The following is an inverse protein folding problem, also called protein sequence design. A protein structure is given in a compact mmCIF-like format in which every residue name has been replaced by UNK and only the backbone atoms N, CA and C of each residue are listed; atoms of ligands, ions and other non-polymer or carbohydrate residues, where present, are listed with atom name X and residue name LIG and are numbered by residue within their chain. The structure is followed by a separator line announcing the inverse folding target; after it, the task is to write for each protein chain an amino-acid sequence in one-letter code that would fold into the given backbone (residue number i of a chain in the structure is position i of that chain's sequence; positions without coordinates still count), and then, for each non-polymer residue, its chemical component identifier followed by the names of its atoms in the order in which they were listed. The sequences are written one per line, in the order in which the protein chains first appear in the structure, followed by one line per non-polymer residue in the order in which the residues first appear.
data_IF_295614304028
#
_entry.id   IF_295614304028
#
_cell.length_a   1.000
_cell.length_b   1.000
_cell.length_c   1.000
_cell.angle_alpha   90.00
_cell.angle_beta   90.00
_cell.angle_gamma   90.00
#
_symmetry.space_group_name_H-M   'P 1'
#
loop_
_entity.id
_entity.type
_entity.pdbx_description
1 polymer ?
#
# COMPACT_ATOMS: atom_id res chain seq x y z
N UNK A 1 9.76 -9.08 -3.43
CA UNK A 1 9.18 -8.79 -1.97
C UNK A 1 7.63 -8.15 -2.12
N UNK A 2 6.90 -7.70 -2.76
CA UNK A 2 5.39 -8.22 -2.77
C UNK A 2 4.77 -9.69 -2.72
N UNK A 3 3.97 -9.37 -1.96
CA UNK A 3 3.56 -10.50 -1.70
C UNK A 3 2.07 -10.94 -1.82
N UNK A 4 1.57 -9.56 -1.99
CA UNK A 4 -0.42 -9.34 -2.65
C UNK A 4 -0.32 -8.46 -4.12
N UNK A 5 -1.20 -8.61 -4.60
CA UNK A 5 -1.77 -8.40 -5.86
C UNK A 5 -2.52 -7.12 -5.45
N UNK A 6 -1.81 -6.02 -5.71
CA UNK A 6 -2.85 -4.74 -5.07
C UNK A 6 -3.25 -4.09 -6.38
N UNK A 7 -3.70 -4.42 -7.58
CA UNK A 7 -4.84 -4.15 -8.34
C UNK A 7 -5.87 -3.75 -7.68
N UNK A 8 -6.89 -2.82 -8.23
CA UNK A 8 -8.05 -2.25 -7.70
C UNK A 8 -8.31 -2.42 -6.52
N UNK A 9 -6.71 -2.51 -5.50
CA UNK A 9 -6.95 -2.29 -4.15
C UNK A 9 -6.59 -0.33 -3.53
N UNK A 10 -7.76 -0.72 -2.70
CA UNK A 10 -7.61 1.31 -2.41
C UNK A 10 -6.82 1.55 -1.15
N UNK A 11 -5.83 2.79 -1.64
CA UNK A 11 -5.04 3.14 -0.62
C UNK A 11 -6.07 4.22 0.30
N UNK A 12 -6.50 4.02 1.79
CA UNK A 12 -6.85 4.61 2.64
C UNK A 12 -6.23 5.87 3.55
N UNK A 13 -4.63 5.76 3.62
CA UNK A 13 -4.11 6.63 4.08
C UNK A 13 -2.31 6.20 4.22
N UNK A 14 -1.48 6.76 3.94
CA UNK A 14 -0.38 7.38 3.66
C UNK A 14 0.77 8.17 5.01
N UNK A 15 1.22 7.25 5.85
CA UNK A 15 2.10 7.91 6.96
C UNK A 15 3.61 7.68 7.22
N UNK A 16 4.07 8.87 6.82
CA UNK A 16 5.53 9.00 6.81
C UNK A 16 5.85 9.39 8.63
N UNK A 17 6.69 8.53 9.11
CA UNK A 17 7.49 8.11 10.64
C UNK A 17 8.95 8.70 10.61
N UNK A 18 9.38 10.09 10.04
CA UNK A 18 10.68 9.87 9.92
C UNK A 18 11.96 9.85 10.82
N UNK A 19 11.28 10.13 12.17
CA UNK A 19 12.55 9.55 13.30
C UNK A 19 12.83 7.71 13.57
N UNK A 20 11.77 7.06 12.87
CA UNK A 20 11.45 5.61 12.92
C UNK A 20 11.99 5.39 11.84
N UNK A 21 12.55 6.07 10.74
CA UNK A 21 12.75 5.31 9.94
C UNK A 21 11.43 4.63 8.88
N UNK A 22 10.15 5.19 8.65
CA UNK A 22 9.08 3.70 8.90
C UNK A 22 8.15 4.53 8.06
N UNK A 23 7.58 4.18 7.28
CA UNK A 23 6.35 4.37 6.21
C UNK A 23 5.26 3.39 6.27
N UNK A 24 4.28 3.81 6.48
CA UNK A 24 2.48 2.86 7.03
C UNK A 24 1.79 3.33 5.72
N UNK A 25 1.18 2.05 4.91
CA UNK A 25 0.65 2.43 3.57
C UNK A 25 -0.63 1.51 4.07
N UNK A 26 -2.17 2.41 4.50
CA UNK A 26 -3.09 1.44 4.66
C UNK A 26 -3.89 1.11 3.73
N UNK A 27 -4.17 0.03 3.02
CA UNK A 27 -4.97 -0.62 2.00
C UNK A 27 -5.90 -1.27 2.45
N UNK A 28 -7.17 -0.72 1.91
CA UNK A 28 -8.23 -1.95 1.40
C UNK A 28 -7.99 -2.16 0.36
N UNK A 29 -7.65 -4.01 0.54
CA UNK A 29 -6.86 -4.99 -0.18
C UNK A 29 -8.46 -5.49 -0.83
N UNK A 30 -8.07 -5.88 -2.19
CA UNK A 30 -8.91 -6.61 -2.93
C UNK A 30 -8.89 -8.04 -2.99
N UNK A 31 -9.48 -8.64 -1.58
CA UNK A 31 -8.61 -10.38 -1.26
C UNK A 31 -9.14 -11.41 -2.00
N UNK A 32 -10.22 -11.05 -2.97
CA UNK A 32 -10.41 -11.93 -3.53
C UNK A 32 -9.77 -12.01 -5.04
N UNK A 33 -8.67 -11.36 -5.02
CA UNK A 33 -7.96 -11.03 -6.27
C UNK A 33 -6.46 -12.24 -5.70
N UNK A 34 -6.46 -12.69 -4.75
CA UNK A 34 -5.42 -13.16 -4.03
C UNK A 34 -4.93 -14.60 -4.44
N UNK A 35 -4.04 -15.04 -4.90
CA UNK A 35 -3.72 -16.73 -5.14
C UNK A 35 -4.55 -17.56 -3.98
N UNK A 36 -4.27 -17.44 -3.04
CA UNK A 36 -4.49 -18.29 -1.63
C UNK A 36 -5.89 -17.57 -1.05
N UNK A 37 -7.39 -16.86 -1.80
CA UNK A 37 -8.48 -16.44 -1.31
C UNK A 37 -9.42 -17.47 -1.75
N UNK A 38 -10.17 -17.93 -0.54
CA UNK A 38 -11.18 -18.96 -0.65
C UNK A 38 -13.36 -18.32 -0.74
N UNK A 39 -13.36 -18.92 -1.59
CA UNK A 39 -15.10 -18.33 -1.36
C UNK A 39 -15.65 -17.96 0.52
N UNK A 40 -14.62 -18.56 1.17
CA UNK A 40 -15.51 -18.34 2.83
C UNK A 40 -14.51 -16.97 3.32
N UNK A 41 -13.52 -16.41 2.76
CA UNK A 41 -12.89 -15.36 2.81
C UNK A 41 -13.61 -14.24 2.60
N UNK A 42 -13.56 -13.02 3.30
CA UNK A 42 -14.23 -11.67 2.98
C UNK A 42 -13.47 -11.01 2.01
N UNK A 43 -14.42 -10.67 0.48
CA UNK A 43 -13.40 -10.55 -0.63
C UNK A 43 -12.65 -9.11 -0.62
N UNK A 44 -12.89 -8.42 1.19
CA UNK A 44 -12.45 -6.83 1.28
C UNK A 44 -11.57 -7.24 2.26
N UNK A 45 -10.33 -6.68 2.55
CA UNK A 45 -9.34 -6.71 3.73
C UNK A 45 -9.13 -5.33 4.42
N UNK A 46 -8.87 -5.09 5.59
CA UNK A 46 -7.55 -3.84 5.72
C UNK A 46 -6.29 -4.66 5.65
N UNK A 47 -5.24 -3.93 5.25
CA UNK A 47 -3.87 -4.69 5.21
C UNK A 47 -3.54 -3.21 5.57
N UNK A 48 -2.21 -3.24 6.65
CA UNK A 48 -1.26 -2.16 6.07
C UNK A 48 0.34 -2.96 5.77
N UNK A 49 0.41 -2.13 4.44
CA UNK A 49 1.94 -2.31 3.81
C UNK A 49 2.90 -1.50 4.60
N UNK A 50 3.89 -2.27 5.53
CA UNK A 50 4.78 -1.33 6.44
C UNK A 50 6.35 -1.42 5.73
N UNK A 51 6.38 -0.03 5.53
CA UNK A 51 8.08 -0.45 4.97
C UNK A 51 8.70 0.02 6.05
N UNK A 52 10.06 -0.69 6.50
CA UNK A 52 11.07 -0.25 7.84
C UNK A 52 12.37 -0.15 7.13
N UNK A 53 13.18 0.77 7.82
CA UNK A 53 14.54 1.38 7.21
C UNK A 53 14.53 2.25 6.34
N UNK A 54 13.24 3.04 5.78
CA UNK A 54 12.89 4.06 4.94
C UNK A 54 14.50 4.76 4.99
N UNK A 55 14.85 4.63 3.62
CA UNK A 55 16.04 5.65 3.04
C UNK A 55 15.68 6.53 2.66
N UNK A 56 14.67 6.20 1.81
CA UNK A 56 14.19 7.05 0.65
C UNK A 56 12.72 7.24 0.05
N UNK A 57 12.16 8.31 0.42
CA UNK A 57 9.80 8.05 0.36
C UNK A 57 10.35 9.60 -0.47
N UNK A 58 9.73 9.58 -2.03
CA UNK A 58 9.43 10.51 -2.68
C UNK A 58 7.50 10.16 -2.83
N UNK A 59 6.74 11.32 -3.07
CA UNK A 59 5.58 11.43 -3.23
C UNK A 59 5.02 12.62 -3.75
N UNK A 60 4.58 12.66 -4.74
CA UNK A 60 4.42 13.32 -6.03
C UNK A 60 3.80 14.50 -5.81
N UNK A 61 2.89 14.56 -4.95
CA UNK A 61 1.93 15.29 -3.90
C UNK A 61 2.26 15.50 -2.40
N UNK A 62 2.86 16.55 -2.24
CA UNK A 62 3.06 17.08 -0.62
C UNK A 62 1.93 17.64 0.08
N UNK A 63 1.39 16.51 1.26
CA UNK A 63 0.02 16.99 1.83
C UNK A 63 -1.08 16.76 0.57
N UNK A 64 -1.07 15.79 0.22
CA UNK A 64 -2.29 14.85 -0.03
C UNK A 64 -3.22 14.13 1.05
N UNK A 65 -4.32 14.51 1.03
CA UNK A 65 -4.81 13.64 2.02
C UNK A 65 -5.83 12.51 1.10
N UNK A 66 -5.30 11.49 1.64
CA UNK A 66 -5.62 9.82 0.95
C UNK A 66 -6.92 9.41 0.92
N UNK A 67 -8.00 9.10 0.16
CA UNK A 67 -9.42 8.69 0.41
C UNK A 67 -9.73 7.48 -0.81
N UNK A 68 -9.83 6.22 -0.48
CA UNK A 68 -10.35 5.30 -1.45
C UNK A 68 -9.51 5.52 -2.64
N UNK A 69 -8.19 5.98 -2.72
CA UNK A 69 -7.46 6.21 -4.22
C UNK A 69 -6.96 4.65 -4.47
N UNK A 70 -7.59 4.05 -5.61
CA UNK A 70 -7.25 2.65 -6.09
C UNK A 70 -5.62 2.77 -7.04
N UNK A 71 -5.45 1.69 -6.53
CA UNK A 71 -4.24 1.18 -6.90
C UNK A 71 -4.27 0.70 -8.72
N UNK A 72 -3.30 1.27 -9.27
CA UNK A 72 -3.40 0.37 -10.78
C UNK A 72 -2.22 -0.01 -11.18
N UNK A 73 -1.18 -0.01 -10.10
CA UNK A 73 0.18 -0.68 -10.22
C UNK A 73 1.04 -0.54 -9.30
N UNK A 74 1.78 -2.01 -8.60
CA UNK A 74 3.04 -1.97 -7.71
C UNK A 74 3.84 -2.83 -8.55
N UNK A 75 5.30 -1.89 -8.56
CA UNK A 75 6.34 -2.05 -9.83
C UNK A 75 7.72 -2.25 -8.48
N UNK A 76 8.51 -3.48 -8.21
CA UNK A 76 9.36 -3.52 -8.24
C UNK A 76 10.56 -3.07 -8.91
N UNK A 77 10.89 -1.82 -8.35
CA UNK A 77 12.16 -1.40 -9.10
C UNK A 77 13.32 -1.80 -9.18
N UNK A 78 14.22 -2.33 -7.50
CA UNK A 78 15.08 -3.16 -7.63
C UNK A 78 14.74 -3.66 -6.61
N UNK A 79 15.60 -4.59 -5.62
CA UNK A 79 15.53 -5.19 -4.68
C UNK A 79 14.87 -4.59 -3.21
N UNK A 80 15.25 -3.16 -3.28
CA UNK A 80 14.77 -2.24 -2.31
C UNK A 80 13.74 -1.48 -2.46
N UNK A 81 13.25 -0.71 -3.71
CA UNK A 81 12.47 -0.09 -4.19
C UNK A 81 11.23 -0.45 -4.68
N UNK A 82 10.47 0.04 -4.33
CA UNK A 82 8.59 0.07 -5.21
C UNK A 82 8.33 1.25 -5.48
N UNK A 83 7.49 1.09 -6.56
CA UNK A 83 6.53 2.41 -6.99
C UNK A 83 5.62 1.86 -6.79
N UNK A 84 4.42 2.63 -6.19
CA UNK A 84 3.02 2.68 -6.63
C UNK A 84 2.25 3.62 -6.87
N UNK A 85 1.59 3.16 -8.30
CA UNK A 85 1.06 3.75 -8.67
C UNK A 85 -0.64 3.60 -8.72
N UNK A 86 -0.96 5.03 -8.77
CA UNK A 86 -2.37 4.98 -8.42
C UNK A 86 -3.20 6.16 -8.65
N UNK A 87 -4.75 5.97 -8.64
CA UNK A 87 -5.78 7.42 -9.47
C UNK A 87 -5.53 8.28 -8.09
N UNK A 88 -5.96 10.05 -8.52
CA UNK A 88 -6.36 10.74 -7.44
C UNK A 88 -7.47 11.16 -8.90
N UNK A 89 -8.33 12.09 -7.93
CA UNK A 89 -9.73 12.51 -8.72
C UNK A 89 -9.40 13.34 -9.99
N UNK A 90 -8.16 13.62 -10.23
CA UNK A 90 -7.40 14.34 -11.48
C UNK A 90 -6.26 14.27 -12.15
N UNK A 91 -5.65 12.64 -11.88
CA UNK A 91 -4.01 12.67 -12.42
C UNK A 91 -4.23 11.10 -11.96
N UNK A 92 -3.00 10.44 -12.64
CA UNK A 92 -1.98 9.46 -12.12
C UNK A 92 -0.92 9.99 -11.55
N UNK A 93 -0.94 9.76 -10.16
CA UNK A 93 0.44 10.09 -9.01
C UNK A 93 0.89 8.49 -8.81
N UNK A 94 2.08 9.22 -8.11
CA UNK A 94 3.11 7.95 -7.80
C UNK A 94 3.74 7.93 -6.19
N UNK A 95 4.15 6.89 -5.55
CA UNK A 95 4.80 7.09 -4.70
C UNK A 95 6.02 6.10 -4.80
N UNK A 96 7.17 6.65 -4.27
CA UNK A 96 8.40 5.57 -4.71
C UNK A 96 8.92 5.49 -3.56
N UNK A 97 9.49 4.30 -2.28
CA UNK A 97 9.86 3.97 -1.46
C UNK A 97 10.94 3.22 -1.39
N UNK A 98 12.30 3.57 -1.20
CA UNK A 98 13.04 2.48 -0.59
C UNK A 98 13.53 2.45 -0.01
N UNK A 99 13.52 0.75 1.07
CA UNK A 99 13.43 0.32 2.59
C UNK A 99 14.35 -1.08 2.70
N UNK A 100 14.68 -1.21 3.70
CA UNK A 100 15.04 -2.25 4.51
C UNK A 100 14.46 -3.71 4.07
N UNK A 101 12.91 -2.98 4.20
CA UNK A 101 12.50 -4.13 4.34
C UNK A 101 10.79 -3.67 3.97
N UNK A 102 9.65 -4.96 3.72
CA UNK A 102 8.65 -4.50 3.56
C UNK A 102 7.68 -5.90 4.45
N UNK A 103 6.67 -5.21 5.34
CA UNK A 103 6.22 -6.02 6.03
C UNK A 103 4.38 -5.83 5.37
N UNK A 104 3.67 -7.15 5.97
CA UNK A 104 1.86 -7.18 6.33
C UNK A 104 1.67 -7.35 7.12
N UNK A 105 0.62 -6.54 7.69
CA UNK A 105 -0.28 -6.68 8.98
C UNK A 105 -1.96 -6.53 8.68
N UNK A 106 -2.84 -7.59 8.47
CA UNK A 106 -3.88 -7.94 8.32
C UNK A 106 -4.62 -7.62 9.45
N UNK A 107 -5.97 -6.54 9.52
CA UNK A 107 -6.53 -6.40 10.78
C UNK A 107 -8.00 -6.80 10.53
N UNK A 108 -8.49 -8.24 10.54
CA UNK A 108 -9.88 -8.04 10.55
C UNK A 108 -10.60 -6.80 11.07
N UNK A 109 -11.53 -7.00 10.44
CA UNK A 109 -12.72 -5.83 11.07
C UNK A 109 -13.13 -6.17 11.92
N UNK A 110 -13.11 -5.40 12.74
CA UNK A 110 -14.34 -5.21 14.48
C UNK A 110 -16.02 -5.68 13.48
N UNK A 111 -16.63 -6.60 13.81
CA UNK A 111 -17.92 -6.56 13.20
C UNK A 111 -18.66 -5.75 14.00
N UNK A 112 -18.29 -4.34 13.51
CA UNK A 112 -19.60 -3.56 14.52
C UNK A 112 -21.49 -3.29 14.07
#
# INVERSE_FOLDING_TARGET
MLKYNFHDSLIEDVNYIPNEAKLEIKIKLCNWMQSDYKDSDPEMLTMHMIFDGVEKFEMSTENYVFNSNEILDVIELDDRTVKIIFLTENDVKTIIVTAERVDYAIYENEQS
#
